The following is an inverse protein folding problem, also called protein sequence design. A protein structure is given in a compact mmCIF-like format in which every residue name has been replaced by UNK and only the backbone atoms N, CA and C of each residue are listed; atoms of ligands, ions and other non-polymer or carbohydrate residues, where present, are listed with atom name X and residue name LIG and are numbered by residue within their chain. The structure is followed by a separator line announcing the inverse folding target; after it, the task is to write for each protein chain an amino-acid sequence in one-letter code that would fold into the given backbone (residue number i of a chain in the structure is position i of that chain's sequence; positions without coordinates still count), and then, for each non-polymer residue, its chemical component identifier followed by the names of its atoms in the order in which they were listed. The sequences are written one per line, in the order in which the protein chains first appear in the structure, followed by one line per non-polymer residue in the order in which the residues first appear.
data_IF_289102436873
#
_entry.id   IF_289102436873
#
_cell.length_a   1.000
_cell.length_b   1.000
_cell.length_c   1.000
_cell.angle_alpha   90.00
_cell.angle_beta   90.00
_cell.angle_gamma   90.00
#
_symmetry.space_group_name_H-M   'P 1'
#
loop_
_entity.id
_entity.type
_entity.pdbx_description
1 polymer ?
#
# COMPACT_ATOMS: atom_id res chain seq x y z
N UNK A 1 -18.34 -25.17 -4.48
CA UNK A 1 -18.40 -24.55 -5.34
C UNK A 1 -17.68 -22.78 -5.87
N UNK A 2 -16.76 -23.24 -6.93
CA UNK A 2 -16.07 -21.93 -7.25
C UNK A 2 -16.68 -20.97 -7.58
N UNK A 3 -16.77 -19.62 -7.52
CA UNK A 3 -16.98 -18.85 -8.17
C UNK A 3 -16.07 -17.20 -7.80
N UNK A 4 -15.19 -17.12 -9.19
CA UNK A 4 -14.52 -16.58 -9.56
C UNK A 4 -15.19 -15.39 -9.74
N UNK A 5 -14.88 -14.23 -8.92
CA UNK A 5 -15.61 -12.98 -9.03
C UNK A 5 -14.07 -12.19 -9.46
N UNK A 6 -13.87 -11.67 -10.57
CA UNK A 6 -12.64 -11.07 -11.26
C UNK A 6 -13.36 -9.67 -10.94
N UNK A 7 -13.43 -9.19 -9.33
CA UNK A 7 -14.24 -7.51 -9.43
C UNK A 7 -13.53 -6.44 -10.12
N UNK A 8 -14.45 -5.96 -10.68
CA UNK A 8 -13.62 -4.83 -11.44
C UNK A 8 -13.39 -4.04 -10.92
N UNK A 9 -11.77 -3.54 -10.89
CA UNK A 9 -11.30 -2.59 -10.48
C UNK A 9 -11.16 -0.93 -10.53
N UNK A 10 -12.55 -0.48 -11.38
CA UNK A 10 -13.09 0.83 -12.03
C UNK A 10 -13.72 0.87 -10.89
N UNK A 11 -14.08 0.75 -9.98
CA UNK A 11 -14.84 1.50 -9.23
C UNK A 11 -14.55 2.37 -8.17
N UNK A 12 -14.20 3.38 -8.46
CA UNK A 12 -14.53 4.78 -7.68
C UNK A 12 -15.70 5.44 -7.74
N UNK A 13 -16.15 4.93 -6.65
CA UNK A 13 -17.54 5.20 -5.60
C UNK A 13 -16.38 6.05 -4.99
N UNK A 14 -16.61 7.41 -5.30
CA UNK A 14 -16.71 8.26 -3.97
C UNK A 14 -17.65 8.88 -3.49
N UNK A 15 -18.03 8.31 -2.47
CA UNK A 15 -18.90 9.01 -1.33
C UNK A 15 -18.47 9.10 0.00
N UNK A 16 -17.87 10.12 0.34
CA UNK A 16 -17.28 10.08 1.94
C UNK A 16 -18.18 11.45 2.47
N UNK A 17 -18.86 11.18 3.20
CA UNK A 17 -19.10 11.91 4.69
C UNK A 17 -19.91 11.44 5.67
N UNK A 18 -18.87 12.47 6.59
CA UNK A 18 -19.10 11.71 8.15
C UNK A 18 -20.03 12.32 8.73
N UNK A 19 -20.47 11.44 9.86
CA UNK A 19 -21.69 11.75 11.11
C UNK A 19 -21.15 13.12 11.51
N UNK A 20 -22.05 13.97 12.04
CA UNK A 20 -22.17 14.94 13.32
C UNK A 20 -23.80 14.48 13.79
N UNK A 21 -23.71 13.60 15.16
CA UNK A 21 -24.51 13.57 16.19
C UNK A 21 -24.30 14.25 16.97
N UNK A 22 -25.32 15.32 17.08
CA UNK A 22 -25.79 16.04 17.91
C UNK A 22 -27.19 15.55 18.46
N UNK A 23 -27.38 14.93 19.56
CA UNK A 23 -28.42 14.28 20.32
C UNK A 23 -28.41 15.64 22.09
N UNK A 24 -29.29 16.09 22.47
CA UNK A 24 -29.60 16.57 23.59
C UNK A 24 -30.42 16.07 24.16
N UNK A 25 -30.46 16.42 25.92
CA UNK A 25 -31.53 15.82 26.69
C UNK A 25 -30.86 14.56 27.61
N UNK A 26 -31.60 14.43 28.89
CA UNK A 26 -32.21 15.30 29.81
C UNK A 26 -31.65 14.94 31.21
N UNK A 27 -31.49 15.42 32.26
CA UNK A 27 -31.97 14.95 33.68
C UNK A 27 -30.94 15.45 34.57
N UNK A 28 -31.62 15.96 35.64
CA UNK A 28 -30.89 16.47 36.58
C UNK A 28 -31.08 15.15 38.06
N UNK A 29 -30.07 15.28 39.09
CA UNK A 29 -30.08 15.22 40.29
C UNK A 29 -28.51 15.31 41.88
N UNK A 30 -28.61 15.97 42.43
CA UNK A 30 -28.47 16.23 43.90
C UNK A 30 -27.01 15.68 43.79
N UNK A 31 -26.29 16.30 44.53
CA UNK A 31 -25.84 16.20 46.38
C UNK A 31 -24.41 15.86 46.80
N UNK A 32 -23.78 16.58 47.44
CA UNK A 32 -22.43 16.06 48.44
C UNK A 32 -22.06 15.21 49.23
N UNK A 33 -20.74 14.93 49.19
CA UNK A 33 -20.58 14.20 50.49
C UNK A 33 -20.62 14.26 51.92
N UNK A 34 -20.25 13.43 52.93
CA UNK A 34 -19.85 13.11 53.77
C UNK A 34 -19.58 11.99 54.20
N UNK A 35 -18.69 11.63 55.26
CA UNK A 35 -17.69 10.71 55.38
C UNK A 35 -17.54 9.16 56.13
N UNK A 36 -16.55 7.94 55.61
CA UNK A 36 -15.79 7.18 56.67
C UNK A 36 -17.35 6.11 57.00
N UNK A 37 -17.08 4.93 57.50
CA UNK A 37 -15.12 4.05 57.74
C UNK A 37 -14.63 2.47 56.86
N UNK A 38 -13.80 2.31 56.56
CA UNK A 38 -12.70 1.06 56.57
C UNK A 38 -14.14 -0.59 56.84
N UNK A 39 -13.66 -0.54 55.68
CA UNK A 39 -13.93 -2.37 55.62
C UNK A 39 -12.51 -2.89 54.81
N UNK A 40 -11.83 -3.76 55.41
CA UNK A 40 -10.68 -4.14 54.98
C UNK A 40 -11.15 -5.40 54.33
N UNK A 41 -10.08 -4.82 52.50
CA UNK A 41 -10.41 -5.32 51.63
C UNK A 41 -8.90 -6.52 51.27
N UNK A 42 -9.38 -7.79 51.75
CA UNK A 42 -8.80 -9.27 51.61
C UNK A 42 -8.12 -8.77 50.51
N UNK A 43 -6.60 -9.18 50.15
CA UNK A 43 -5.80 -9.01 49.51
C UNK A 43 -5.81 -10.42 48.46
N UNK A 44 -6.63 -11.17 48.16
CA UNK A 44 -6.50 -12.17 47.57
C UNK A 44 -5.39 -11.72 45.91
N UNK A 45 -4.82 -12.53 46.11
CA UNK A 45 -3.99 -12.58 44.90
C UNK A 45 -4.50 -12.96 43.31
N UNK A 46 -5.24 -11.67 43.24
CA UNK A 46 -5.82 -12.09 41.74
C UNK A 46 -4.38 -12.71 40.39
N UNK A 47 -4.28 -13.69 40.42
CA UNK A 47 -3.00 -14.68 39.68
C UNK A 47 -3.74 -13.74 38.54
N UNK A 48 -2.57 -12.59 37.74
CA UNK A 48 -3.09 -12.50 36.38
C UNK A 48 -2.19 -13.75 35.50
N UNK A 49 -3.11 -14.45 34.92
CA UNK A 49 -2.63 -15.23 34.17
C UNK A 49 -2.06 -14.84 32.59
N UNK A 50 -0.37 -14.00 33.02
CA UNK A 50 0.23 -13.97 31.97
C UNK A 50 0.27 -15.05 31.31
N UNK A 51 -0.04 -14.89 30.05
CA UNK A 51 0.03 -15.89 28.86
C UNK A 51 1.39 -15.92 27.90
N UNK A 52 1.74 -17.23 27.67
CA UNK A 52 3.11 -17.17 26.84
C UNK A 52 2.96 -16.38 25.56
N UNK A 53 4.19 -15.77 25.01
CA UNK A 53 4.14 -14.64 24.00
C UNK A 53 4.31 -15.54 22.47
N UNK A 54 4.00 -15.78 21.57
CA UNK A 54 4.90 -16.08 20.28
C UNK A 54 6.77 -16.39 20.69
N UNK A 55 7.18 -17.55 19.85
CA UNK A 55 8.22 -17.57 20.02
C UNK A 55 8.71 -17.27 18.36
N UNK A 56 10.33 -17.20 18.90
CA UNK A 56 11.40 -16.79 17.33
C UNK A 56 10.40 -16.17 16.45
N UNK A 57 9.87 -15.24 16.92
CA UNK A 57 9.25 -13.64 15.59
C UNK A 57 10.42 -13.37 15.04
N UNK A 58 11.10 -13.60 13.77
CA UNK A 58 11.46 -12.77 12.80
C UNK A 58 11.10 -12.69 11.33
N UNK A 59 11.78 -11.63 10.73
CA UNK A 59 11.23 -11.48 9.32
C UNK A 59 12.50 -11.90 8.98
N UNK A 60 11.85 -12.06 7.47
CA UNK A 60 12.92 -13.10 6.50
C UNK A 60 12.91 -12.23 5.40
N UNK A 61 13.88 -12.00 4.67
CA UNK A 61 14.16 -11.63 3.27
C UNK A 61 14.31 -12.76 2.19
N UNK A 62 13.38 -13.47 1.45
CA UNK A 62 13.66 -14.31 0.40
C UNK A 62 14.16 -13.42 -0.99
N UNK A 63 14.71 -12.25 -0.64
CA UNK A 63 15.50 -12.22 -2.11
C UNK A 63 14.04 -11.02 -3.15
N UNK A 64 13.02 -10.87 -2.61
CA UNK A 64 12.10 -10.84 -3.56
C UNK A 64 11.80 -8.92 -2.96
N UNK A 65 12.90 -8.45 -3.76
CA UNK A 65 13.18 -6.93 -3.90
C UNK A 65 12.32 -6.08 -2.95
N UNK A 66 11.35 -6.55 -1.44
CA UNK A 66 10.59 -5.50 -0.70
C UNK A 66 9.51 -6.49 -0.40
N UNK A 67 9.34 -7.55 -0.53
CA UNK A 67 8.77 -8.31 -0.18
C UNK A 67 8.97 -9.86 1.29
N UNK A 68 8.74 -9.06 2.12
CA UNK A 68 9.09 -9.73 3.58
C UNK A 68 8.11 -10.79 3.68
N UNK A 69 9.03 -11.93 4.33
CA UNK A 69 8.02 -12.61 5.19
C UNK A 69 8.47 -12.53 7.10
N UNK A 70 7.19 -12.37 7.74
CA UNK A 70 6.88 -12.33 9.14
C UNK A 70 6.76 -13.38 9.44
N UNK A 71 7.43 -14.21 10.37
CA UNK A 71 7.18 -15.95 10.97
C UNK A 71 8.06 -15.87 12.41
N UNK A 72 6.56 -16.52 12.75
CA UNK A 72 6.96 -17.07 14.40
C UNK A 72 6.77 -18.14 15.02
N UNK A 73 6.78 -18.85 16.18
CA UNK A 73 6.55 -20.35 16.43
C UNK A 73 5.61 -19.98 17.69
N UNK A 74 4.20 -21.03 18.09
CA UNK A 74 3.62 -21.00 18.96
C UNK A 74 4.57 -20.89 20.08
N UNK A 75 3.59 -20.89 21.19
CA UNK A 75 3.85 -20.99 22.80
C UNK A 75 3.94 -22.45 23.02
N UNK A 76 4.75 -23.19 23.50
CA UNK A 76 4.85 -24.36 23.68
C UNK A 76 3.23 -24.87 24.47
N UNK A 77 2.98 -24.16 25.23
CA UNK A 77 2.00 -24.45 26.71
C UNK A 77 0.58 -24.42 25.48
N UNK A 78 0.55 -23.87 24.12
CA UNK A 78 -0.59 -24.04 23.55
C UNK A 78 -0.56 -25.04 22.51
N UNK A 79 0.59 -26.18 22.38
CA UNK A 79 0.55 -27.07 21.78
C UNK A 79 -0.35 -28.54 22.15
N UNK A 80 -0.49 -28.45 23.60
CA UNK A 80 -1.89 -28.68 24.70
C UNK A 80 -3.35 -28.28 25.07
N UNK A 81 -3.45 -27.68 24.22
CA UNK A 81 -5.21 -26.95 25.00
C UNK A 81 -5.69 -27.13 23.16
N UNK A 82 -6.50 -28.30 23.27
CA UNK A 82 -7.65 -28.61 22.27
C UNK A 82 -9.08 -27.71 22.04
N UNK A 83 -9.01 -27.08 23.54
CA UNK A 83 -10.22 -26.73 23.90
C UNK A 83 -10.38 -25.04 23.71
N UNK A 84 -9.01 -24.38 22.88
CA UNK A 84 -8.87 -23.25 22.49
C UNK A 84 -9.26 -22.24 21.44
N UNK A 85 -9.87 -21.63 20.59
CA UNK A 85 -9.37 -21.02 19.60
C UNK A 85 -8.24 -20.07 19.78
N UNK A 86 -6.64 -20.29 18.88
CA UNK A 86 -5.97 -19.43 19.25
C UNK A 86 -5.59 -18.49 17.81
N UNK A 87 -5.64 -17.21 18.36
CA UNK A 87 -5.03 -16.69 17.03
C UNK A 87 -4.10 -15.42 17.34
N UNK A 88 -3.30 -14.97 16.39
CA UNK A 88 -2.70 -13.91 16.57
C UNK A 88 -2.72 -12.53 15.86
N UNK A 89 -2.45 -11.59 16.96
CA UNK A 89 -2.22 -9.94 16.40
C UNK A 89 -0.77 -9.75 15.89
N UNK A 90 -0.88 -9.74 14.83
CA UNK A 90 0.43 -9.12 14.31
C UNK A 90 0.17 -7.38 14.22
N UNK A 91 1.43 -6.74 14.50
CA UNK A 91 1.49 -5.42 14.15
C UNK A 91 2.54 -4.96 13.29
N UNK A 92 3.23 -4.76 12.06
CA UNK A 92 3.96 -4.07 11.47
C UNK A 92 3.46 -2.82 11.01
N UNK A 93 5.08 -2.07 10.62
CA UNK A 93 5.51 -0.53 9.75
C UNK A 93 6.89 -0.59 9.33
N UNK A 94 6.93 -0.16 8.78
CA UNK A 94 8.51 0.84 8.53
C UNK A 94 8.83 1.99 9.26
N UNK A 95 9.57 1.83 9.69
CA UNK A 95 10.56 3.31 10.64
C UNK A 95 9.76 4.95 9.77
N UNK A 96 8.69 5.52 10.20
CA UNK A 96 8.41 6.80 9.68
C UNK A 96 6.81 6.35 8.69
N UNK A 97 6.38 5.49 9.19
CA UNK A 97 4.96 5.44 8.77
C UNK A 97 4.37 6.09 10.05
N UNK A 98 3.26 6.51 9.40
CA UNK A 98 2.37 7.19 11.00
C UNK A 98 1.71 5.93 11.68
N UNK A 99 1.22 4.62 10.87
CA UNK A 99 0.24 3.91 11.61
C UNK A 99 0.94 2.22 11.30
N UNK A 100 1.21 1.79 12.43
CA UNK A 100 0.41 0.39 12.16
C UNK A 100 0.04 -0.20 11.68
N UNK A 101 0.00 -1.08 10.31
CA UNK A 101 -0.75 -2.13 9.97
C UNK A 101 -1.29 -3.22 11.01
N UNK A 102 -2.23 -3.39 10.97
CA UNK A 102 -2.44 -4.39 11.97
C UNK A 102 -3.54 -5.88 10.93
N UNK A 103 -2.89 -7.19 11.74
CA UNK A 103 -3.50 -8.61 10.38
C UNK A 103 -3.66 -9.22 11.75
N UNK A 104 -4.96 -10.03 11.97
CA UNK A 104 -5.42 -11.14 12.75
C UNK A 104 -5.21 -12.56 12.15
N UNK A 105 -4.47 -13.47 12.57
CA UNK A 105 -4.46 -14.38 11.59
C UNK A 105 -4.16 -15.25 12.83
N UNK A 106 -4.51 -16.55 12.12
CA UNK A 106 -4.38 -18.28 12.78
C UNK A 106 -3.16 -19.24 12.33
N UNK A 107 -2.56 -18.16 11.27
CA UNK A 107 -1.40 -18.57 10.27
C UNK A 107 0.03 -18.33 11.39
N UNK A 108 0.95 -19.05 11.07
CA UNK A 108 2.03 -18.67 11.99
C UNK A 108 3.30 -18.03 10.95
N UNK A 109 2.81 -17.50 10.01
CA UNK A 109 3.55 -16.64 8.57
C UNK A 109 2.94 -15.83 7.89
N UNK A 110 3.45 -14.41 7.92
CA UNK A 110 2.94 -13.49 6.83
C UNK A 110 3.20 -12.82 5.98
N UNK A 111 3.30 -12.40 4.81
CA UNK A 111 3.89 -11.74 3.91
C UNK A 111 3.41 -10.60 3.30
N UNK A 112 4.51 -9.33 3.12
CA UNK A 112 3.84 -7.57 3.08
C UNK A 112 4.90 -7.27 2.35
N UNK A 113 4.75 -5.65 1.21
CA UNK A 113 5.85 -5.68 1.01
C UNK A 113 6.04 -4.29 1.98
N UNK A 114 7.14 -4.35 2.12
CA UNK A 114 8.29 -3.01 2.96
C UNK A 114 8.98 -2.56 2.19
N UNK A 115 9.58 -1.06 2.40
CA UNK A 115 10.53 -0.26 2.25
C UNK A 115 12.15 -0.58 3.24
N UNK A 116 12.64 -1.75 1.85
CA UNK A 116 13.54 -2.20 2.35
C UNK A 116 15.04 -0.35 2.38
N UNK A 117 14.56 0.13 2.35
CA UNK A 117 15.62 1.27 2.46
C UNK A 117 15.52 2.08 3.97
N UNK A 118 14.50 1.56 4.52
CA UNK A 118 14.09 1.89 6.06
C UNK A 118 14.32 0.81 6.70
N UNK A 119 14.40 0.61 8.06
CA UNK A 119 14.20 -0.05 9.34
C UNK A 119 12.34 -0.50 9.44
N UNK A 120 12.16 -2.17 9.39
CA UNK A 120 10.94 -2.63 9.60
C UNK A 120 11.02 -3.14 10.98
N UNK A 121 9.74 -2.84 11.71
CA UNK A 121 9.39 -2.93 12.71
C UNK A 121 8.08 -3.85 13.20
N UNK A 122 8.36 -5.36 13.83
CA UNK A 122 6.91 -6.09 13.80
C UNK A 122 7.11 -6.32 15.14
N UNK A 123 5.54 -6.62 15.52
CA UNK A 123 5.53 -7.09 16.95
C UNK A 123 4.12 -8.12 16.88
N UNK A 124 4.15 -9.28 17.59
CA UNK A 124 3.00 -10.59 17.28
C UNK A 124 2.43 -10.65 19.24
N UNK A 125 1.31 -10.77 19.04
CA UNK A 125 0.90 -11.20 20.36
C UNK A 125 -0.16 -12.58 20.31
N UNK A 126 -0.23 -12.94 21.30
CA UNK A 126 -1.28 -14.16 20.99
C UNK A 126 -2.53 -13.68 21.51
N UNK A 127 -3.65 -14.28 20.89
CA UNK A 127 -4.91 -13.93 21.47
C UNK A 127 -5.93 -15.29 21.70
N UNK A 128 -6.11 -15.63 22.75
CA UNK A 128 -6.51 -16.70 23.21
C UNK A 128 -8.13 -16.29 23.41
N UNK A 129 -9.38 -17.11 22.94
CA UNK A 129 -11.13 -17.02 22.85
C UNK A 129 -11.05 -18.33 22.88
N UNK A 130 -12.39 -18.45 23.98
CA UNK A 130 -13.06 -19.87 23.81
C UNK A 130 -13.07 -20.44 25.47
N UNK A 131 -13.52 -21.46 25.74
CA UNK A 131 -13.97 -21.98 27.01
C UNK A 131 -12.32 -21.85 27.62
N UNK A 132 -11.42 -22.02 27.54
CA UNK A 132 -10.22 -21.75 28.33
C UNK A 132 -10.10 -20.47 28.96
N UNK A 133 -10.57 -19.45 28.67
CA UNK A 133 -10.37 -18.25 28.72
C UNK A 133 -11.75 -18.13 29.61
N UNK A 134 -12.96 -18.65 30.10
CA UNK A 134 -14.05 -18.17 30.35
C UNK A 134 -14.82 -17.27 29.54
N UNK A 135 -14.70 -17.47 28.33
CA UNK A 135 -15.45 -16.85 27.46
C UNK A 135 -14.54 -15.61 26.99
N UNK A 136 -13.82 -15.17 28.13
CA UNK A 136 -13.09 -13.58 27.60
C UNK A 136 -11.49 -13.85 26.85
N UNK A 137 -11.79 -12.56 25.92
CA UNK A 137 -10.29 -12.09 25.11
C UNK A 137 -9.00 -12.31 26.09
N UNK A 138 -8.00 -13.33 26.09
CA UNK A 138 -7.05 -13.44 26.86
C UNK A 138 -5.60 -12.51 26.08
N UNK A 139 -4.65 -11.85 26.69
CA UNK A 139 -3.59 -11.90 25.89
C UNK A 139 -2.55 -11.67 26.16
N UNK A 140 -1.53 -12.44 25.60
CA UNK A 140 0.25 -12.58 25.82
C UNK A 140 0.36 -10.97 26.06
N UNK A 141 1.84 -11.02 26.41
CA UNK A 141 2.72 -9.79 26.54
C UNK A 141 3.22 -10.03 24.49
N UNK A 142 3.57 -8.79 24.34
CA UNK A 142 4.49 -8.53 22.98
C UNK A 142 5.54 -9.38 23.01
N UNK A 143 5.99 -9.92 21.88
CA UNK A 143 6.98 -10.41 21.27
C UNK A 143 7.36 -9.46 19.86
N UNK A 144 8.95 -8.94 20.03
CA UNK A 144 9.43 -7.64 18.95
C UNK A 144 10.35 -8.19 18.52
N UNK A 145 10.24 -7.60 16.89
CA UNK A 145 11.49 -8.48 16.20
C UNK A 145 11.64 -6.70 15.12
N UNK A 146 12.84 -6.33 14.99
CA UNK A 146 13.41 -5.43 13.54
C UNK A 146 14.19 -6.09 12.46
N UNK A 147 14.39 -5.59 11.34
CA UNK A 147 15.04 -5.98 10.10
C UNK A 147 15.52 -4.67 10.00
N UNK A 148 16.64 -4.51 9.13
CA UNK A 148 17.12 -3.66 8.62
C UNK A 148 18.60 -4.31 7.43
N UNK A 149 18.44 -3.66 6.51
CA UNK A 149 19.78 -4.36 5.33
C UNK A 149 20.65 -3.35 5.91
N UNK A 150 21.95 -4.62 5.67
CA UNK A 150 23.13 -3.73 6.56
C UNK A 150 23.57 -2.53 5.72
N UNK A 151 24.34 -1.66 5.72
CA UNK A 151 24.47 0.03 5.75
C UNK A 151 25.50 -0.21 4.62
N UNK A 152 24.40 0.42 3.37
CA UNK A 152 24.90 0.07 2.07
C UNK A 152 25.62 1.67 1.63
N UNK A 153 26.16 1.70 0.84
CA UNK A 153 27.14 2.82 0.33
C UNK A 153 26.51 4.10 0.17
N UNK A 154 27.39 5.38 0.16
CA UNK A 154 26.94 6.69 0.04
C UNK A 154 25.92 7.16 -1.14
N UNK A 155 26.21 6.63 -2.47
CA UNK A 155 25.31 7.00 -3.76
C UNK A 155 24.38 6.38 -3.86
N UNK A 156 22.67 7.13 -3.73
CA UNK A 156 21.73 6.28 -4.07
C UNK A 156 21.31 7.29 -5.46
N UNK A 157 20.59 6.37 -6.45
CA UNK A 157 19.95 6.56 -7.79
C UNK A 157 18.54 8.34 -7.22
N UNK A 158 18.71 9.20 -8.36
CA UNK A 158 17.65 10.61 -7.76
C UNK A 158 16.41 10.33 -8.66
N UNK A 159 15.36 11.11 -8.56
CA UNK A 159 14.36 11.23 -9.27
C UNK A 159 13.65 9.34 -10.00
N UNK A 160 13.58 9.19 -9.05
CA UNK A 160 13.41 7.43 -9.85
C UNK A 160 11.42 8.03 -9.96
N UNK A 161 10.86 7.48 -10.88
CA UNK A 161 9.75 7.64 -11.54
C UNK A 161 9.27 6.71 -12.60
N UNK A 162 8.33 6.20 -12.44
CA UNK A 162 7.99 4.80 -13.27
C UNK A 162 6.00 5.52 -13.71
N UNK A 163 5.60 5.14 -15.39
CA UNK A 163 4.69 5.50 -15.91
C UNK A 163 3.99 4.41 -16.79
N UNK A 164 3.13 3.95 -16.31
CA UNK A 164 2.34 2.98 -16.55
C UNK A 164 1.50 3.03 -17.94
N UNK A 165 2.13 3.42 -19.32
CA UNK A 165 1.41 4.39 -20.61
C UNK A 165 -0.10 2.93 -21.52
N UNK A 166 -0.80 3.42 -21.51
CA UNK A 166 -1.74 3.09 -21.90
C UNK A 166 -2.29 1.31 -21.30
N UNK A 167 -2.05 1.44 -20.21
CA UNK A 167 -2.01 0.11 -20.03
C UNK A 167 -1.43 -0.87 -20.12
N UNK A 168 -0.59 -0.93 -21.20
CA UNK A 168 0.54 -1.88 -21.92
C UNK A 168 1.83 -1.85 -21.09
N UNK A 169 1.98 -0.89 -21.21
CA UNK A 169 3.90 -1.06 -20.75
C UNK A 169 4.32 0.15 -19.56
N UNK A 170 5.59 -0.61 -18.63
CA UNK A 170 5.63 0.76 -17.65
C UNK A 170 7.17 1.08 -18.04
N UNK A 171 7.46 2.01 -18.29
CA UNK A 171 8.71 2.73 -18.61
C UNK A 171 9.00 3.25 -16.93
N UNK A 172 10.16 3.12 -16.39
CA UNK A 172 10.89 3.75 -15.24
C UNK A 172 12.01 4.40 -15.93
N UNK A 173 12.07 5.62 -15.08
CA UNK A 173 13.37 6.41 -15.23
C UNK A 173 14.18 6.81 -14.24
N UNK A 174 15.40 6.83 -13.99
CA UNK A 174 16.36 7.63 -12.73
C UNK A 174 17.50 8.54 -13.45
N UNK A 175 17.62 9.25 -12.40
CA UNK A 175 19.08 10.15 -12.54
C UNK A 175 19.95 9.28 -11.59
N UNK A 176 21.39 9.91 -11.80
CA UNK A 176 22.67 9.44 -11.00
C UNK A 176 22.47 9.82 -9.87
N UNK A 177 23.52 9.47 -9.01
CA UNK A 177 23.03 9.67 -7.69
C UNK A 177 24.40 10.86 -7.60
N UNK A 178 24.50 11.93 -6.93
CA UNK A 178 25.13 13.08 -6.85
C UNK A 178 26.39 12.66 -6.53
N UNK A 179 26.79 11.42 -5.66
CA UNK A 179 28.07 11.22 -5.42
C UNK A 179 28.23 9.09 -6.05
N UNK A 180 27.71 9.22 -7.12
CA UNK A 180 27.98 8.37 -7.87
C UNK A 180 29.56 9.08 -8.67
N UNK A 181 29.97 7.67 -9.04
CA UNK A 181 31.46 7.70 -9.84
C UNK A 181 31.39 7.81 -11.02
N UNK A 182 31.71 8.40 -12.35
CA UNK A 182 31.45 8.30 -13.28
C UNK A 182 31.40 6.95 -14.15
N UNK A 183 32.13 6.00 -13.69
CA UNK A 183 32.26 4.64 -13.78
C UNK A 183 30.69 3.74 -13.44
N UNK A 184 30.05 4.42 -12.21
CA UNK A 184 28.65 3.69 -11.68
C UNK A 184 27.55 3.30 -13.31
N UNK A 185 27.45 1.86 -13.09
CA UNK A 185 26.78 1.43 -14.25
C UNK A 185 25.39 0.97 -12.53
N UNK A 186 24.11 1.27 -13.32
CA UNK A 186 22.84 0.54 -12.65
C UNK A 186 21.96 -0.45 -13.90
N UNK A 187 21.30 -1.41 -12.93
CA UNK A 187 20.66 -2.28 -12.88
C UNK A 187 19.51 -2.81 -12.68
N UNK A 188 18.04 -2.60 -13.05
CA UNK A 188 17.10 -2.16 -12.31
C UNK A 188 16.27 -3.88 -12.43
N UNK A 189 15.95 -4.71 -11.36
CA UNK A 189 15.09 -5.98 -11.14
C UNK A 189 14.09 -5.44 -10.67
N UNK A 190 12.98 -6.40 -10.87
CA UNK A 190 11.74 -6.31 -10.23
C UNK A 190 11.03 -7.71 -9.79
N UNK A 191 9.86 -7.60 -9.59
CA UNK A 191 8.96 -8.94 -8.65
C UNK A 191 8.17 -8.41 -8.40
N UNK A 192 6.98 -9.45 -8.80
CA UNK A 192 5.39 -9.13 -8.33
C UNK A 192 4.86 -10.80 -7.89
N UNK A 193 4.29 -10.75 -7.57
CA UNK A 193 3.63 -11.96 -6.68
C UNK A 193 2.85 -12.77 -8.42
N UNK A 194 3.58 -13.94 -7.97
CA UNK A 194 3.68 -14.62 -9.36
C UNK A 194 4.96 -15.00 -10.17
N UNK A 195 6.07 -14.73 -9.91
CA UNK A 195 7.19 -14.79 -10.22
C UNK A 195 8.16 -15.70 -9.51
N UNK A 196 8.68 -16.43 -9.76
CA UNK A 196 9.62 -17.61 -8.81
C UNK A 196 10.57 -16.89 -8.39
N UNK A 197 11.14 -15.78 -9.03
CA UNK A 197 12.52 -15.23 -8.00
C UNK A 197 12.33 -13.16 -8.83
N UNK A 198 13.29 -12.54 -8.73
CA UNK A 198 13.33 -11.04 -9.09
C UNK A 198 13.92 -11.52 -10.39
N UNK A 199 13.28 -10.56 -11.63
CA UNK A 199 13.96 -10.73 -12.76
C UNK A 199 14.71 -9.45 -12.95
N UNK A 200 15.66 -9.46 -13.51
CA UNK A 200 16.45 -8.28 -14.19
C UNK A 200 15.65 -7.46 -15.70
N UNK A 201 15.84 -6.54 -15.64
CA UNK A 201 15.39 -5.79 -17.23
C UNK A 201 16.57 -5.58 -17.87
N UNK A 202 15.25 -5.77 -19.29
CA UNK A 202 16.53 -6.52 -20.73
C UNK A 202 16.34 -5.15 -21.41
N UNK A 203 15.49 -4.33 -21.61
CA UNK A 203 15.16 -3.16 -22.16
C UNK A 203 15.57 -1.52 -21.65
N UNK A 204 16.72 -1.57 -21.82
CA UNK A 204 17.48 -0.12 -21.03
C UNK A 204 17.38 0.99 -21.71
N UNK A 205 16.30 1.93 -21.17
CA UNK A 205 17.21 3.42 -21.34
C UNK A 205 18.12 3.90 -21.43
N UNK A 206 18.90 4.46 -21.98
CA UNK A 206 20.63 4.93 -21.72
C UNK A 206 20.37 6.60 -22.10
N UNK A 207 21.32 7.29 -20.91
CA UNK A 207 21.73 8.53 -21.41
C UNK A 207 23.07 8.37 -21.29
N UNK A 208 23.99 8.79 -22.39
CA UNK A 208 25.25 9.11 -22.77
C UNK A 208 26.50 7.62 -22.73
N UNK A 209 25.44 6.59 -22.45
CA UNK A 209 25.99 5.56 -22.70
C UNK A 209 26.03 4.85 -21.17
N UNK A 210 24.98 5.07 -20.01
CA UNK A 210 24.62 4.44 -19.38
C UNK A 210 23.46 4.50 -18.85
N UNK A 211 22.87 3.39 -17.82
CA UNK A 211 21.51 2.88 -17.74
C UNK A 211 20.86 4.10 -16.84
N UNK A 212 19.88 4.48 -17.96
CA UNK A 212 19.55 5.98 -16.92
C UNK A 212 17.18 5.23 -16.79
N UNK A 213 17.26 3.98 -17.35
CA UNK A 213 15.71 3.53 -17.46
C UNK A 213 15.61 2.61 -17.86
N UNK A 214 14.29 2.01 -17.16
CA UNK A 214 13.64 0.79 -17.89
C UNK A 214 12.43 0.65 -18.58
N UNK A 215 12.37 -0.10 -19.63
CA UNK A 215 11.02 -0.75 -20.52
C UNK A 215 10.71 -1.55 -20.05
N UNK A 216 9.13 -2.17 -19.64
CA UNK A 216 9.11 -3.37 -19.42
C UNK A 216 7.65 -3.17 -19.93
N UNK A 217 7.38 -4.81 -20.85
CA UNK A 217 6.10 -5.12 -20.96
C UNK A 217 5.52 -6.26 -20.46
N UNK A 218 4.67 -6.46 -21.37
CA UNK A 218 3.24 -7.83 -20.66
C UNK A 218 3.25 -8.25 -19.36
N UNK A 219 3.60 -7.22 -18.64
CA UNK A 219 2.68 -6.81 -16.95
C UNK A 219 1.58 -6.82 -16.45
N UNK A 220 0.53 -7.84 -17.32
CA UNK A 220 -0.84 -7.87 -16.97
C UNK A 220 -0.81 -8.84 -15.88
N UNK A 221 -0.24 -9.53 -15.67
CA UNK A 221 -0.62 -10.23 -14.49
C UNK A 221 0.40 -9.88 -13.01
N UNK A 222 1.02 -8.38 -13.23
CA UNK A 222 1.48 -7.78 -12.02
C UNK A 222 0.13 -6.23 -11.73
N UNK A 223 -1.08 -6.48 -12.60
CA UNK A 223 -2.16 -5.67 -12.23
C UNK A 223 -2.47 -5.73 -10.86
N UNK A 224 -2.94 -4.78 -10.08
CA UNK A 224 -3.36 -4.67 -8.87
C UNK A 224 -3.09 -5.09 -7.82
N UNK A 225 -1.77 -5.85 -7.91
CA UNK A 225 -0.63 -6.40 -6.66
C UNK A 225 0.34 -5.71 -6.97
N UNK A 226 1.29 -5.77 -5.75
CA UNK A 226 2.03 -4.57 -5.30
C UNK A 226 3.67 -5.24 -6.32
N UNK A 227 3.88 -4.10 -6.71
CA UNK A 227 4.75 -4.27 -7.54
C UNK A 227 6.45 -3.82 -7.02
N UNK A 228 7.38 -4.56 -7.13
CA UNK A 228 8.67 -4.07 -6.50
C UNK A 228 9.51 -3.96 -7.26
N UNK A 229 10.55 -3.05 -6.79
CA UNK A 229 11.40 -2.62 -7.82
C UNK A 229 12.54 -1.81 -7.51
N UNK A 230 14.40 -2.89 -7.36
CA UNK A 230 15.31 -2.40 -7.08
C UNK A 230 15.96 -1.69 -8.24
N UNK A 231 16.19 -0.76 -7.92
CA UNK A 231 17.71 -0.38 -8.94
C UNK A 231 18.93 -0.65 -8.05
N UNK A 232 20.06 -1.86 -8.31
CA UNK A 232 20.97 -1.99 -8.35
C UNK A 232 22.03 -0.92 -8.73
N UNK A 233 23.36 -1.00 -7.78
CA UNK A 233 24.04 0.11 -8.79
C UNK A 233 25.35 -0.69 -8.41
N UNK A 234 26.48 -0.69 -9.18
CA UNK A 234 27.61 -1.40 -9.25
C UNK A 234 28.88 -0.03 -9.63
N UNK A 235 29.91 -0.04 -9.12
CA UNK A 235 31.31 0.58 -9.33
C UNK A 235 32.48 0.49 -9.03
N UNK A 236 33.68 0.21 -9.63
CA UNK A 236 34.78 -0.34 -9.50
C UNK A 236 35.65 0.86 -8.09
N UNK A 237 34.91 1.48 -7.69
CA UNK A 237 35.55 2.42 -7.12
C UNK A 237 34.75 2.20 -5.38
N UNK A 238 33.45 2.20 -5.68
CA UNK A 238 32.31 2.16 -4.67
C UNK A 238 31.47 1.45 -4.69
N UNK A 239 30.95 1.15 -3.49
CA UNK A 239 29.85 0.16 -3.69
C UNK A 239 28.69 1.49 -2.94
N UNK A 240 27.70 1.46 -4.21
CA UNK A 240 26.27 1.88 -4.34
C UNK A 240 25.12 1.48 -3.35
N UNK A 241 24.40 2.50 -3.33
CA UNK A 241 23.55 1.72 -2.45
C UNK A 241 22.04 1.61 -3.38
N UNK A 242 21.50 0.66 -3.28
CA UNK A 242 20.40 0.44 -3.76
C UNK A 242 19.17 0.87 -3.49
N UNK A 243 18.77 0.83 -4.88
CA UNK A 243 17.07 1.97 -4.28
C UNK A 243 15.68 1.24 -4.54
N UNK A 244 15.07 0.78 -3.10
CA UNK A 244 14.15 -0.11 -3.45
C UNK A 244 12.37 0.75 -3.30
N UNK A 245 11.26 0.53 -4.55
CA UNK A 245 10.28 1.00 -4.88
C UNK A 245 9.21 -0.18 -4.28
N UNK A 246 8.00 -0.11 -4.10
CA UNK A 246 7.01 -0.92 -3.95
C UNK A 246 5.41 0.18 -4.52
N UNK A 247 4.97 -0.42 -5.65
CA UNK A 247 3.72 0.84 -6.22
C UNK A 247 2.63 -0.70 -6.61
N UNK A 248 1.57 0.06 -7.27
CA UNK A 248 0.82 -0.54 -8.22
C UNK A 248 0.25 -0.07 -9.36
N UNK A 249 0.41 -0.75 -10.35
CA UNK A 249 0.52 -0.35 -11.72
C UNK A 249 -0.36 0.20 -11.97
N UNK A 250 -1.78 0.28 -11.69
CA UNK A 250 -3.50 1.13 -11.59
C UNK A 250 -3.33 2.22 -10.91
N UNK A 251 -2.24 2.62 -10.43
CA UNK A 251 -1.98 3.76 -9.41
C UNK A 251 -1.20 4.42 -10.79
N UNK A 252 -0.20 3.94 -11.65
CA UNK A 252 0.75 4.69 -12.38
C UNK A 252 0.25 5.37 -13.80
N UNK A 253 -1.00 4.59 -13.94
CA UNK A 253 -1.46 4.72 -15.38
C UNK A 253 -1.73 6.35 -16.71
N UNK A 254 -1.24 6.52 -17.59
CA UNK A 254 -0.83 7.37 -18.05
C UNK A 254 -1.98 7.16 -19.28
N UNK A 255 -3.13 6.90 -19.98
CA UNK A 255 -4.02 7.01 -21.45
C UNK A 255 -3.05 7.98 -22.28
N UNK A 256 -3.16 7.38 -23.11
CA UNK A 256 -3.56 8.52 -24.50
C UNK A 256 -4.82 9.38 -24.39
N UNK A 257 -4.21 10.60 -25.34
CA UNK A 257 -5.07 11.75 -25.62
C UNK A 257 -6.41 10.84 -26.27
N UNK A 258 -7.00 11.88 -25.89
CA UNK A 258 -8.84 11.23 -26.38
C UNK A 258 -8.91 11.49 -28.34
N UNK A 259 -9.22 10.68 -28.73
CA UNK A 259 -9.61 10.81 -30.07
C UNK A 259 -11.12 11.72 -31.19
N UNK A 260 -10.40 11.86 -32.17
CA UNK A 260 -11.52 12.37 -33.15
C UNK A 260 -12.28 13.53 -31.86
N UNK A 261 -12.20 14.53 -31.88
CA UNK A 261 -12.53 15.76 -31.26
C UNK A 261 -13.30 15.89 -32.71
N UNK A 262 -14.40 16.71 -32.12
CA UNK A 262 -15.47 17.35 -32.68
C UNK A 262 -16.19 17.94 -31.96
N UNK A 263 -16.88 19.22 -32.82
CA UNK A 263 -17.12 20.30 -32.21
C UNK A 263 -18.76 20.71 -33.18
N UNK A 264 -19.94 20.49 -32.89
CA UNK A 264 -21.17 21.15 -33.43
C UNK A 264 -21.49 21.78 -32.76
N UNK A 265 -22.62 23.07 -33.23
CA UNK A 265 -23.09 23.61 -32.85
C UNK A 265 -24.97 23.62 -33.12
N UNK A 266 -25.63 23.14 -32.21
CA UNK A 266 -27.05 22.60 -32.51
C UNK A 266 -28.01 23.79 -32.83
N UNK A 267 -29.16 23.75 -33.75
CA UNK A 267 -29.88 25.06 -34.06
C UNK A 267 -30.27 25.31 -32.87
N UNK A 268 -30.54 25.08 -32.00
CA UNK A 268 -30.81 26.33 -30.86
C UNK A 268 -29.84 26.54 -29.90
N UNK A 269 -28.62 26.90 -30.84
CA UNK A 269 -27.08 27.54 -30.31
C UNK A 269 -26.43 26.33 -29.01
N UNK A 270 -26.46 25.52 -28.52
CA UNK A 270 -26.20 24.68 -28.30
C UNK A 270 -24.26 24.06 -28.62
N UNK A 271 -23.35 24.38 -27.93
CA UNK A 271 -22.43 23.61 -28.17
C UNK A 271 -22.64 21.92 -27.78
N UNK A 272 -22.08 20.85 -28.96
CA UNK A 272 -22.17 19.91 -28.82
C UNK A 272 -20.36 18.93 -28.87
N UNK A 273 -19.74 18.64 -27.74
CA UNK A 273 -18.48 18.54 -27.95
C UNK A 273 -18.66 16.55 -27.73
N UNK A 274 -17.86 16.43 -28.73
CA UNK A 274 -17.46 14.72 -29.12
C UNK A 274 -16.96 14.42 -29.06
N UNK A 275 -16.08 13.25 -28.50
CA UNK A 275 -14.52 12.33 -28.80
C UNK A 275 -14.81 10.78 -28.78
N UNK A 276 -13.88 9.96 -28.66
CA UNK A 276 -13.94 9.23 -29.63
C UNK A 276 -12.61 8.89 -27.54
N UNK A 277 -12.76 7.49 -27.06
CA UNK A 277 -11.57 7.04 -25.96
C UNK A 277 -10.30 6.60 -26.94
N UNK A 278 -9.29 6.76 -25.94
CA UNK A 278 -7.75 6.79 -26.68
C UNK A 278 -8.20 5.35 -27.36
N UNK A 279 -7.42 4.63 -28.20
CA UNK A 279 -6.86 3.64 -28.36
C UNK A 279 -5.96 2.99 -27.28
N UNK A 280 -5.52 2.01 -27.08
CA UNK A 280 -5.02 1.02 -26.14
C UNK A 280 -5.95 -0.13 -25.10
N UNK A 281 -5.53 -0.46 -23.94
CA UNK A 281 -5.25 -0.93 -22.85
C UNK A 281 -6.42 -0.61 -22.07
N UNK A 282 -6.40 0.73 -21.51
CA UNK A 282 -7.52 1.54 -20.56
C UNK A 282 -8.82 1.39 -20.83
N UNK A 283 -9.68 0.44 -20.07
CA UNK A 283 -11.25 0.04 -20.51
C UNK A 283 -11.86 1.89 -20.70
N UNK A 284 -13.09 2.32 -21.62
CA UNK A 284 -13.64 3.42 -21.44
C UNK A 284 -14.18 3.64 -20.10
N UNK A 285 -14.56 2.87 -19.54
CA UNK A 285 -15.60 2.70 -18.22
C UNK A 285 -14.66 3.38 -16.92
N UNK A 286 -13.27 3.72 -17.47
CA UNK A 286 -12.23 3.25 -16.09
C UNK A 286 -11.61 5.37 -16.69
N UNK A 287 -12.10 6.42 -17.78
CA UNK A 287 -11.54 7.08 -18.03
C UNK A 287 -12.87 8.27 -17.71
N UNK A 288 -11.77 8.96 -16.83
CA UNK A 288 -12.38 10.41 -16.60
C UNK A 288 -11.59 11.12 -17.93
N UNK A 289 -12.56 12.34 -18.11
CA UNK A 289 -12.25 13.57 -19.22
C UNK A 289 -12.13 14.77 -18.53
N UNK A 290 -11.52 15.79 -19.08
CA UNK A 290 -11.51 16.89 -18.53
C UNK A 290 -11.28 17.84 -20.30
N UNK A 291 -12.63 18.69 -20.15
CA UNK A 291 -12.79 19.24 -21.30
C UNK A 291 -12.83 20.72 -20.98
N UNK A 292 -11.74 21.34 -21.75
CA UNK A 292 -11.78 22.57 -21.73
C UNK A 292 -11.81 23.28 -23.03
N UNK A 293 -12.74 24.41 -22.50
CA UNK A 293 -13.51 25.15 -24.02
C UNK A 293 -12.91 27.00 -23.23
N UNK A 294 -11.97 27.27 -24.35
CA UNK A 294 -11.95 28.98 -24.49
C UNK A 294 -12.42 29.79 -25.82
N UNK A 295 -12.96 30.84 -25.16
CA UNK A 295 -13.18 32.15 -26.06
C UNK A 295 -12.35 32.76 -26.31
N UNK A 296 -11.91 32.66 -27.77
CA UNK A 296 -10.50 33.86 -28.25
C UNK A 296 -11.42 35.55 -27.87
N UNK A 297 -10.84 35.78 -26.85
CA UNK A 297 -11.54 36.86 -26.13
C UNK A 297 -12.20 38.04 -27.23
N UNK A 298 -13.68 38.65 -26.61
CA UNK A 298 -14.48 39.08 -27.10
C UNK A 298 -15.68 39.70 -26.45
N UNK A 299 -15.84 39.12 -25.55
CA UNK A 299 -17.14 39.19 -24.56
C UNK A 299 -17.25 38.38 -23.19
N UNK A 300 -16.44 38.58 -22.35
CA UNK A 300 -16.68 37.82 -21.22
C UNK A 300 -18.12 38.25 -20.04
N UNK A 301 -19.24 37.03 -20.17
CA UNK A 301 -19.49 37.14 -19.22
C UNK A 301 -21.36 36.20 -19.67
N UNK A 302 -20.99 35.00 -19.63
CA UNK A 302 -22.21 34.38 -19.52
C UNK A 302 -21.82 32.86 -19.12
N UNK A 303 -22.33 32.28 -17.62
CA UNK A 303 -22.01 30.99 -16.93
C UNK A 303 -22.60 30.07 -17.90
N UNK A 304 -22.05 28.94 -17.79
CA UNK A 304 -22.43 27.94 -18.84
C UNK A 304 -22.64 26.95 -17.77
N UNK A 305 -24.07 26.26 -18.14
CA UNK A 305 -24.47 24.66 -17.54
C UNK A 305 -23.50 23.40 -18.24
N UNK A 306 -23.29 22.57 -17.21
CA UNK A 306 -22.64 20.96 -17.93
C UNK A 306 -23.30 20.48 -17.23
N UNK A 307 -24.29 19.74 -18.45
CA UNK A 307 -25.20 18.72 -18.35
C UNK A 307 -24.29 17.19 -18.95
N UNK A 308 -24.78 16.22 -18.11
CA UNK A 308 -24.10 14.98 -18.91
C UNK A 308 -24.85 14.23 -19.05
N UNK A 309 -25.16 12.66 -19.75
CA UNK A 309 -26.03 12.02 -20.16
C UNK A 309 -27.26 11.49 -19.82
N UNK A 310 -26.93 11.98 -18.36
CA UNK A 310 -28.44 11.69 -17.63
C UNK A 310 -29.06 13.08 -17.30
N UNK A 311 -29.00 14.69 -18.06
CA UNK A 311 -29.08 15.52 -18.01
C UNK A 311 -28.74 16.65 -17.94
N UNK A 312 -29.68 17.94 -18.13
CA UNK A 312 -29.74 19.11 -17.20
C UNK A 312 -31.33 19.14 -16.46
#
# INVERSE_FOLDING_TARGET
MCWEVAESACKHEKHYVFHRNRFKNTGALSKLQLPMPSLAISMEPTFLITFEPPRNLQIIDPGLLGHLYIEWQPPPSLLTLDQCTIKYKLKYRSTGDADWKVVFTKKLKYGDGFDLSKRTEAKVQTLLEGHCTNESEVKSDWTHTTFQLPSQGKAQIRDFHCVYYNWEHLTCTWQLGQLAPPGARYELYYWYEGLDHAVQCSDYIQTHGRNTGCNLQNLRQAEYIDFNVCVNGSSESTQLRPSYFTFRLQNLVKPSPPEKLSVSISAYEEIHVAWSPPAGGTPPHCLDYEVQLTEHDGDADAPWTVCDAHGC
#
